data_IF_711497592279
#
_entry.id   IF_711497592279
#
_cell.length_a   1.000
_cell.length_b   1.000
_cell.length_c   1.000
_cell.angle_alpha   90.00
_cell.angle_beta   90.00
_cell.angle_gamma   90.00
#
_symmetry.space_group_name_H-M   'P 1'
#
loop_
_entity.id
_entity.type
_entity.pdbx_description
1 polymer ?
#
# COMPACT_ATOMS: atom_id res chain seq x y z
N UNK A 1 -42.60 -45.70 -1.83
CA UNK A 1 -41.64 -45.53 -0.64
C UNK A 1 -41.10 -44.09 -1.18
N UNK A 2 -41.51 -42.81 -0.56
CA UNK A 2 -41.73 -42.21 0.18
C UNK A 2 -40.12 -42.12 1.19
N UNK A 3 -39.34 -40.70 1.16
CA UNK A 3 -38.66 -40.20 2.04
C UNK A 3 -37.70 -38.70 0.85
N UNK A 4 -38.97 -37.66 1.52
CA UNK A 4 -38.80 -36.23 2.61
C UNK A 4 -37.14 -36.19 2.37
N UNK A 5 -37.10 -34.57 1.28
CA UNK A 5 -36.22 -33.57 2.01
C UNK A 5 -36.74 -32.67 2.77
N UNK A 6 -35.68 -32.26 3.91
CA UNK A 6 -36.47 -31.59 5.01
C UNK A 6 -36.52 -30.13 4.52
N UNK A 7 -37.11 -28.99 4.34
CA UNK A 7 -37.19 -27.50 4.28
C UNK A 7 -36.52 -27.06 5.80
N UNK A 8 -35.28 -25.56 4.67
CA UNK A 8 -35.21 -24.53 5.58
C UNK A 8 -35.21 -23.63 5.21
N UNK A 9 -36.37 -22.67 4.90
CA UNK A 9 -36.16 -21.13 4.86
C UNK A 9 -35.34 -20.52 5.46
N UNK A 10 -34.68 -20.11 5.02
CA UNK A 10 -34.26 -18.46 4.72
C UNK A 10 -34.35 -17.25 4.08
N UNK A 11 -35.35 -16.60 4.12
CA UNK A 11 -35.30 -15.48 2.98
C UNK A 11 -34.33 -14.48 3.31
N UNK A 12 -33.93 -14.44 1.98
CA UNK A 12 -33.17 -13.12 1.85
C UNK A 12 -33.63 -12.05 0.94
N UNK A 13 -34.01 -11.03 1.22
CA UNK A 13 -34.71 -10.10 0.53
C UNK A 13 -33.66 -9.47 -0.46
N UNK A 14 -33.89 -10.39 -1.55
CA UNK A 14 -33.65 -9.08 -2.58
C UNK A 14 -34.32 -8.34 -3.66
N UNK A 15 -34.02 -7.15 -3.27
CA UNK A 15 -34.60 -5.78 -3.47
C UNK A 15 -34.78 -5.90 -5.65
N UNK A 16 -35.38 -6.70 -6.04
CA UNK A 16 -35.62 -6.47 -7.75
C UNK A 16 -36.54 -5.13 -7.42
N UNK A 17 -35.74 -4.11 -7.94
CA UNK A 17 -36.51 -2.46 -8.51
C UNK A 17 -37.95 -3.02 -9.76
N UNK A 18 -38.80 -2.32 -9.33
CA UNK A 18 -40.11 -2.53 -10.40
C UNK A 18 -40.38 -1.18 -11.38
N UNK A 19 -40.49 -0.87 -12.41
CA UNK A 19 -40.23 0.09 -12.98
C UNK A 19 -41.90 0.27 -12.91
N UNK A 20 -41.91 1.55 -11.91
CA UNK A 20 -43.59 2.77 -12.23
C UNK A 20 -43.13 4.13 -12.79
N UNK A 21 -44.11 4.48 -13.59
CA UNK A 21 -43.37 5.83 -14.01
C UNK A 21 -44.27 6.48 -13.70
N UNK A 22 -44.26 7.45 -12.77
CA UNK A 22 -45.24 8.97 -12.99
C UNK A 22 -44.56 10.73 -13.21
N UNK A 23 -44.77 11.58 -13.06
CA UNK A 23 -44.37 12.69 -13.47
C UNK A 23 -45.42 13.34 -13.33
N UNK A 24 -45.38 15.03 -13.42
CA UNK A 24 -44.24 15.65 -13.20
C UNK A 24 -44.57 16.96 -12.20
N UNK A 25 -43.36 18.25 -11.77
CA UNK A 25 -43.23 19.80 -11.58
C UNK A 25 -42.65 20.14 -10.43
N UNK A 26 -41.43 19.62 -10.61
CA UNK A 26 -40.49 20.60 -10.30
C UNK A 26 -39.67 20.86 -10.57
N UNK A 27 -38.94 21.92 -11.05
CA UNK A 27 -37.69 22.52 -11.66
C UNK A 27 -36.33 21.90 -11.16
N UNK A 28 -36.28 20.85 -10.77
CA UNK A 28 -35.04 20.19 -10.60
C UNK A 28 -34.33 19.62 -11.90
N UNK A 29 -33.39 20.01 -11.98
CA UNK A 29 -32.70 19.29 -13.31
C UNK A 29 -32.33 17.66 -12.99
N UNK A 30 -33.19 17.26 -13.25
CA UNK A 30 -33.37 15.77 -13.60
C UNK A 30 -32.13 15.19 -14.16
N UNK A 31 -30.92 14.96 -13.26
CA UNK A 31 -29.73 14.59 -14.27
C UNK A 31 -30.26 13.02 -14.65
N UNK A 32 -29.32 12.34 -15.79
CA UNK A 32 -29.98 11.23 -16.65
C UNK A 32 -30.03 10.25 -15.85
N UNK A 33 -30.87 9.41 -15.26
CA UNK A 33 -30.41 8.00 -14.88
C UNK A 33 -29.09 7.85 -15.08
N UNK A 34 -28.00 7.33 -16.37
CA UNK A 34 -26.75 6.91 -16.65
C UNK A 34 -25.39 7.33 -16.24
N UNK A 35 -25.63 8.28 -15.65
CA UNK A 35 -24.66 8.69 -15.29
C UNK A 35 -24.30 9.29 -13.45
N UNK A 36 -23.11 9.34 -13.31
CA UNK A 36 -22.75 9.26 -11.86
C UNK A 36 -23.65 9.36 -11.05
N UNK A 37 -23.79 11.09 -10.94
CA UNK A 37 -24.88 11.76 -10.01
C UNK A 37 -26.50 12.13 -10.00
N UNK A 38 -26.54 10.83 -11.23
CA UNK A 38 -28.28 10.66 -11.37
C UNK A 38 -27.95 9.57 -10.40
N UNK A 39 -27.28 8.65 -10.56
CA UNK A 39 -27.19 7.17 -9.81
C UNK A 39 -27.15 7.97 -7.99
N UNK A 40 -26.27 8.73 -7.60
CA UNK A 40 -26.45 9.79 -6.44
C UNK A 40 -27.15 10.07 -5.91
N UNK A 41 -28.45 10.86 -7.12
CA UNK A 41 -29.66 11.45 -7.07
C UNK A 41 -30.65 10.32 -6.41
N UNK A 42 -30.41 9.37 -7.10
CA UNK A 42 -31.66 8.14 -7.03
C UNK A 42 -31.44 7.54 -5.53
N UNK A 43 -30.05 7.39 -5.38
CA UNK A 43 -30.17 6.23 -4.07
C UNK A 43 -30.16 7.49 -2.57
N UNK A 44 -29.64 8.66 -2.94
CA UNK A 44 -30.38 9.48 -1.87
C UNK A 44 -31.62 10.04 -2.05
N UNK A 45 -32.26 9.76 -2.56
CA UNK A 45 -33.65 9.83 -2.36
C UNK A 45 -34.06 8.54 -1.58
N UNK A 46 -33.94 7.46 -1.85
CA UNK A 46 -34.59 6.05 -0.89
C UNK A 46 -33.74 5.38 0.00
N UNK A 47 -32.16 6.27 0.85
CA UNK A 47 -31.35 5.97 1.50
C UNK A 47 -30.78 7.49 2.14
N UNK A 48 -31.63 8.39 2.81
CA UNK A 48 -31.24 9.36 3.00
C UNK A 48 -30.79 9.36 4.56
N UNK A 49 -30.91 8.21 5.13
CA UNK A 49 -30.21 7.50 6.40
C UNK A 49 -28.72 7.61 6.68
N UNK A 50 -28.22 7.18 5.31
CA UNK A 50 -26.72 6.64 4.74
C UNK A 50 -25.93 7.84 4.60
N UNK A 51 -24.41 8.04 5.38
CA UNK A 51 -23.29 9.39 4.75
C UNK A 51 -23.27 9.29 3.33
N UNK A 52 -23.08 10.72 3.61
CA UNK A 52 -22.75 11.42 2.26
C UNK A 52 -21.46 10.37 1.15
N UNK A 53 -20.74 10.00 2.36
CA UNK A 53 -19.59 9.06 1.95
C UNK A 53 -20.13 7.54 1.62
N UNK A 54 -21.00 7.00 2.07
CA UNK A 54 -21.54 5.72 1.50
C UNK A 54 -22.13 6.07 0.76
N UNK A 55 -23.13 7.00 0.18
CA UNK A 55 -23.96 7.17 -0.88
C UNK A 55 -23.27 7.46 -2.11
N UNK A 56 -22.36 8.27 -2.33
CA UNK A 56 -21.16 8.51 -2.96
C UNK A 56 -20.69 7.25 -3.18
N UNK A 57 -20.13 6.63 -2.34
CA UNK A 57 -19.53 5.36 -2.75
C UNK A 57 -20.65 4.12 -3.55
N UNK A 58 -21.82 3.75 -3.10
CA UNK A 58 -22.68 2.74 -3.66
C UNK A 58 -23.23 3.48 -5.25
N UNK A 59 -23.43 4.64 -5.35
CA UNK A 59 -23.59 5.43 -6.79
C UNK A 59 -22.27 5.04 -7.46
N UNK A 60 -21.33 5.15 -6.97
CA UNK A 60 -20.09 4.29 -8.01
C UNK A 60 -19.87 2.96 -8.45
N UNK A 61 -20.27 2.43 -7.29
CA UNK A 61 -20.63 0.57 -8.24
C UNK A 61 -21.80 0.04 -9.05
N UNK A 62 -22.75 0.95 -8.30
CA UNK A 62 -24.30 1.47 -9.54
C UNK A 62 -23.79 2.19 -10.79
N UNK A 63 -23.06 2.95 -10.94
CA UNK A 63 -22.71 3.48 -12.13
C UNK A 63 -21.91 2.58 -12.84
N UNK A 64 -20.85 2.37 -12.88
CA UNK A 64 -19.67 1.11 -13.07
C UNK A 64 -20.65 0.10 -13.74
N UNK A 65 -21.75 -0.64 -13.16
CA UNK A 65 -22.21 -1.95 -12.99
C UNK A 65 -21.27 -3.29 -13.10
N UNK A 66 -20.33 -2.70 -13.02
CA UNK A 66 -19.19 -4.25 -12.97
C UNK A 66 -18.60 -4.04 -11.69
N UNK A 67 -18.26 -4.77 -10.78
CA UNK A 67 -17.64 -4.60 -9.57
C UNK A 67 -16.27 -4.85 -9.40
N UNK A 68 -15.49 -5.73 -10.53
CA UNK A 68 -14.26 -6.09 -10.67
C UNK A 68 -14.06 -4.49 -11.45
N UNK A 69 -14.57 -3.84 -12.67
CA UNK A 69 -14.25 -2.43 -13.29
C UNK A 69 -13.93 -1.18 -12.02
N UNK A 70 -15.24 -1.01 -11.29
CA UNK A 70 -15.34 -0.58 -10.67
C UNK A 70 -14.45 -0.11 -9.22
N UNK A 71 -13.71 -1.47 -8.66
CA UNK A 71 -12.51 -1.65 -7.66
C UNK A 71 -11.14 -1.23 -8.23
N UNK A 72 -11.21 -2.01 -9.33
CA UNK A 72 -9.48 -2.41 -10.30
C UNK A 72 -9.51 -0.46 -10.56
N UNK A 73 -10.25 0.18 -11.46
CA UNK A 73 -10.06 1.44 -11.59
C UNK A 73 -10.20 2.40 -10.41
N UNK A 74 -11.07 2.23 -9.03
CA UNK A 74 -11.03 2.78 -7.80
C UNK A 74 -8.98 2.28 -7.21
N UNK A 75 -8.70 1.44 -7.29
CA UNK A 75 -7.66 0.68 -6.29
C UNK A 75 -6.27 1.62 -7.33
N UNK A 76 -6.29 1.52 -8.75
CA UNK A 76 -5.58 2.06 -9.00
C UNK A 76 -5.13 3.58 -9.15
N UNK A 77 -6.37 3.81 -9.28
CA UNK A 77 -6.64 5.74 -9.35
C UNK A 77 -5.89 6.56 -7.60
N UNK A 78 -6.24 5.37 -7.11
CA UNK A 78 -5.93 5.79 -5.42
C UNK A 78 -4.21 5.33 -5.41
N UNK A 79 -3.86 4.33 -5.97
CA UNK A 79 -2.25 3.87 -5.30
C UNK A 79 -1.77 5.41 -6.68
N UNK A 80 -2.04 5.48 -8.05
CA UNK A 80 -0.96 6.42 -8.90
C UNK A 80 -1.43 8.00 -7.93
N UNK A 81 -2.46 8.25 -7.58
CA UNK A 81 -2.81 9.84 -6.61
C UNK A 81 -1.84 9.87 -5.67
N UNK A 82 -1.67 9.18 -4.69
CA UNK A 82 -1.35 9.38 -3.24
C UNK A 82 0.35 8.71 -3.71
N UNK A 83 0.57 7.74 -4.33
CA UNK A 83 2.63 7.59 -4.60
C UNK A 83 2.76 8.74 -4.94
N UNK A 84 2.24 9.21 -6.40
CA UNK A 84 2.83 10.82 -7.01
C UNK A 84 2.71 11.74 -5.93
N UNK A 85 1.17 12.21 -5.43
CA UNK A 85 1.16 13.35 -4.30
C UNK A 85 2.05 12.96 -3.71
N UNK A 86 2.33 11.99 -2.78
CA UNK A 86 3.11 11.60 -1.95
C UNK A 86 4.48 11.92 -2.34
N UNK A 87 5.37 12.02 -3.17
CA UNK A 87 6.27 11.90 -3.68
C UNK A 87 6.75 13.33 -4.28
N UNK A 88 5.37 14.72 -4.65
CA UNK A 88 6.08 15.83 -4.61
C UNK A 88 6.66 16.59 -3.57
N UNK A 89 6.37 16.46 -2.38
CA UNK A 89 6.69 17.47 -1.39
C UNK A 89 8.63 17.26 -1.47
N UNK A 90 9.08 15.75 -1.44
CA UNK A 90 10.20 15.68 -1.37
C UNK A 90 10.80 15.86 -2.71
N UNK A 91 9.98 16.03 -3.81
CA UNK A 91 10.60 16.44 -5.60
C UNK A 91 10.97 18.00 -5.55
N UNK A 92 9.99 18.67 -4.76
CA UNK A 92 10.30 19.62 -4.79
C UNK A 92 11.06 20.84 -3.39
N UNK A 93 11.75 19.45 -2.24
CA UNK A 93 12.64 20.16 -1.19
C UNK A 93 14.04 19.52 -1.60
N UNK A 94 13.84 18.67 -3.02
CA UNK A 94 14.97 18.64 -3.98
C UNK A 94 15.56 19.30 -4.80
N UNK A 95 14.70 19.74 -5.82
CA UNK A 95 14.86 21.19 -6.56
C UNK A 95 15.37 22.35 -5.94
N UNK A 96 14.50 22.43 -4.77
CA UNK A 96 14.80 23.81 -4.50
C UNK A 96 15.65 24.06 -3.44
N UNK A 97 16.33 23.10 -3.18
CA UNK A 97 17.58 23.03 -2.36
C UNK A 97 17.22 23.37 -0.67
N UNK A 98 15.66 22.69 -0.43
CA UNK A 98 15.13 22.96 0.86
C UNK A 98 16.00 22.22 2.05
N UNK A 99 16.21 22.57 3.17
CA UNK A 99 15.84 21.78 4.32
C UNK A 99 17.78 20.82 4.10
N UNK A 100 18.45 21.23 3.71
CA UNK A 100 19.88 20.77 3.71
C UNK A 100 20.60 20.15 4.17
N UNK A 101 20.16 20.51 5.77
CA UNK A 101 20.90 20.09 6.88
C UNK A 101 20.63 18.85 7.48
N UNK A 102 19.15 19.04 6.94
CA UNK A 102 18.26 17.27 7.14
C UNK A 102 18.21 16.13 5.84
N UNK A 103 19.35 17.08 4.99
CA UNK A 103 20.07 15.49 3.95
C UNK A 103 20.69 14.47 4.41
N UNK A 104 20.31 13.31 4.25
CA UNK A 104 21.30 12.03 5.23
C UNK A 104 22.79 12.31 4.46
N UNK A 105 22.49 11.75 2.89
CA UNK A 105 23.75 12.29 2.18
C UNK A 105 24.02 13.47 1.56
N UNK A 106 24.51 14.22 2.44
CA UNK A 106 24.62 15.75 1.50
C UNK A 106 25.26 16.02 0.34
N UNK A 107 26.26 15.09 -0.16
CA UNK A 107 26.82 15.61 -1.05
C UNK A 107 26.36 14.58 -2.22
N UNK A 108 24.61 14.23 -2.23
CA UNK A 108 24.05 13.52 -3.65
C UNK A 108 22.59 14.13 -3.33
N UNK A 109 22.75 15.16 -4.37
CA UNK A 109 21.15 15.52 -4.81
C UNK A 109 20.63 15.35 -5.79
N UNK A 110 19.50 14.60 -5.90
CA UNK A 110 18.83 14.01 -7.43
C UNK A 110 18.60 15.28 -8.23
N UNK A 111 19.11 15.18 -9.46
CA UNK A 111 18.65 16.29 -10.47
C UNK A 111 17.19 16.02 -11.17
N UNK A 112 16.93 17.09 -11.73
CA UNK A 112 15.46 17.19 -11.96
C UNK A 112 15.68 16.21 -13.22
N UNK A 113 16.55 15.74 -13.46
CA UNK A 113 16.67 14.91 -15.10
C UNK A 113 16.14 13.45 -14.40
N UNK A 114 17.04 13.06 -13.60
CA UNK A 114 17.21 11.89 -12.64
C UNK A 114 15.54 11.18 -12.32
N UNK A 115 15.00 12.50 -11.43
CA UNK A 115 13.64 12.44 -11.10
C UNK A 115 13.02 12.48 -12.25
N UNK A 116 12.95 12.88 -13.37
CA UNK A 116 12.00 12.61 -14.15
C UNK A 116 12.19 11.20 -15.38
N UNK A 117 13.17 10.93 -15.28
CA UNK A 117 13.69 9.78 -15.63
C UNK A 117 13.24 8.60 -14.82
N UNK A 118 13.10 9.14 -13.49
CA UNK A 118 13.09 7.88 -12.18
C UNK A 118 11.01 7.96 -12.57
N UNK A 119 10.53 9.23 -12.62
CA UNK A 119 9.19 8.88 -12.68
C UNK A 119 8.86 8.56 -13.63
N UNK A 120 9.36 8.39 -15.15
CA UNK A 120 8.97 7.48 -16.13
C UNK A 120 8.93 5.96 -16.29
N UNK A 121 9.87 6.10 -15.73
CA UNK A 121 10.11 4.22 -15.35
C UNK A 121 9.04 3.64 -14.36
N UNK A 122 8.74 4.67 -13.14
CA UNK A 122 8.27 4.42 -12.28
C UNK A 122 6.31 4.17 -13.19
N UNK A 123 6.14 5.12 -13.45
CA UNK A 123 4.78 5.03 -14.35
C UNK A 123 4.90 3.55 -15.46
N UNK A 124 5.57 3.51 -16.45
CA UNK A 124 6.17 2.44 -16.80
C UNK A 124 5.46 1.23 -16.12
N UNK A 125 6.02 0.91 -15.35
CA UNK A 125 5.87 -0.08 -14.30
C UNK A 125 4.57 -0.44 -13.87
N UNK A 126 4.13 0.75 -13.21
CA UNK A 126 2.99 0.69 -12.35
C UNK A 126 1.74 0.25 -13.52
N UNK A 127 2.04 0.87 -15.08
CA UNK A 127 0.81 0.04 -15.67
C UNK A 127 1.66 -1.00 -16.54
N UNK A 128 2.10 -1.51 -16.28
CA UNK A 128 2.77 -2.74 -17.20
C UNK A 128 3.05 -3.60 -16.10
N UNK A 129 3.53 -3.39 -14.96
CA UNK A 129 3.16 -4.81 -13.84
C UNK A 129 2.11 -4.85 -12.77
N UNK A 130 2.00 -3.36 -11.72
CA UNK A 130 1.14 -3.21 -11.18
C UNK A 130 -0.27 -3.72 -11.09
N UNK A 131 -0.33 -2.84 -12.40
CA UNK A 131 -2.03 -2.68 -13.14
C UNK A 131 -2.96 -4.15 -13.10
N UNK A 132 -1.75 -5.02 -13.97
CA UNK A 132 -2.48 -6.64 -13.90
C UNK A 132 -2.19 -7.21 -12.76
N UNK A 133 -1.63 -6.97 -11.46
CA UNK A 133 -1.55 -7.10 -10.35
C UNK A 133 -3.02 -7.03 -9.28
N UNK A 134 -3.22 -5.71 -9.80
CA UNK A 134 -4.35 -4.65 -8.82
C UNK A 134 -5.69 -5.35 -9.83
N UNK A 135 -5.65 -5.24 -10.93
CA UNK A 135 -6.76 -6.52 -11.92
C UNK A 135 -7.31 -7.92 -11.13
N UNK A 136 -6.02 -8.22 -11.07
CA UNK A 136 -6.30 -9.78 -10.59
C UNK A 136 -6.55 -10.02 -9.29
N UNK A 137 -6.32 -8.93 -8.25
CA UNK A 137 -6.49 -9.38 -6.76
C UNK A 137 -7.78 -9.27 -6.49
N UNK A 138 -9.11 -8.33 -7.13
CA UNK A 138 -9.98 -7.97 -6.67
C UNK A 138 -10.89 -9.01 -6.90
N UNK A 139 -10.64 -9.97 -7.38
CA UNK A 139 -11.77 -11.12 -8.02
C UNK A 139 -11.15 -12.38 -6.73
N UNK A 140 -9.89 -12.58 -6.59
CA UNK A 140 -9.33 -13.67 -5.78
C UNK A 140 -9.79 -12.30 -4.12
N UNK A 141 -9.11 -11.39 -4.09
CA UNK A 141 -10.34 -10.76 -2.75
C UNK A 141 -11.58 -11.29 -2.30
N UNK A 142 -12.56 -11.21 -3.27
CA UNK A 142 -13.93 -11.22 -3.19
C UNK A 142 -14.23 -12.57 -2.84
N UNK A 143 -13.44 -13.50 -3.69
CA UNK A 143 -13.34 -15.26 -3.25
C UNK A 143 -13.05 -15.50 -1.88
N UNK A 144 -12.35 -14.94 -1.16
CA UNK A 144 -11.92 -14.97 0.20
C UNK A 144 -12.76 -14.04 1.27
N UNK A 145 -13.96 -13.14 0.41
CA UNK A 145 -14.79 -12.60 1.53
C UNK A 145 -14.76 -11.28 1.37
N UNK A 146 -13.67 -10.66 0.62
CA UNK A 146 -13.62 -8.90 0.77
C UNK A 146 -15.20 -8.58 0.27
N UNK A 147 -15.24 -7.71 1.19
CA UNK A 147 -16.78 -6.97 0.56
C UNK A 147 -16.73 -5.43 0.40
N UNK A 148 -17.33 -5.33 -0.57
CA UNK A 148 -17.25 -3.77 -0.83
C UNK A 148 -18.45 -2.66 -0.25
N UNK A 149 -19.42 -3.83 0.50
CA UNK A 149 -20.49 -3.67 1.13
C UNK A 149 -21.03 -2.27 1.95
N UNK A 150 -21.92 -1.43 2.18
CA UNK A 150 -22.00 -0.50 3.25
C UNK A 150 -22.78 -1.38 4.74
N UNK A 151 -22.25 -1.11 6.08
CA UNK A 151 -21.83 -0.26 6.31
C UNK A 151 -20.26 -0.01 6.17
N UNK A 152 -19.64 1.33 6.41
CA UNK A 152 -18.02 1.13 6.47
C UNK A 152 -17.32 0.44 7.77
N UNK A 153 -16.24 -0.45 7.52
CA UNK A 153 -15.96 -0.67 8.78
C UNK A 153 -15.86 0.17 9.83
N UNK A 154 -15.56 0.22 11.07
CA UNK A 154 -15.72 1.21 12.09
C UNK A 154 -14.06 1.60 11.74
N UNK A 155 -13.43 2.95 11.79
CA UNK A 155 -12.07 3.64 12.42
C UNK A 155 -11.27 2.32 13.33
N UNK A 156 -11.99 2.14 14.24
CA UNK A 156 -10.88 0.87 14.97
C UNK A 156 -10.98 -0.87 14.34
N UNK A 157 -11.82 -1.41 13.68
CA UNK A 157 -11.52 -2.04 13.16
C UNK A 157 -10.57 -1.61 11.58
N UNK A 158 -10.72 -0.43 10.97
CA UNK A 158 -9.52 -0.60 10.18
C UNK A 158 -8.29 -0.68 11.08
N UNK A 159 -7.80 0.45 11.82
CA UNK A 159 -6.76 0.67 12.39
C UNK A 159 -6.00 -0.89 13.15
N UNK A 160 -6.65 -1.69 13.36
CA UNK A 160 -6.68 -2.66 14.19
C UNK A 160 -5.79 -4.00 12.89
N UNK A 161 -6.87 -4.01 12.13
CA UNK A 161 -6.36 -4.97 10.87
C UNK A 161 -5.01 -4.34 9.96
N UNK A 162 -4.76 -2.67 9.59
CA UNK A 162 -3.67 -2.45 9.57
C UNK A 162 -2.68 -2.34 10.03
N UNK A 163 -2.70 -2.25 11.81
CA UNK A 163 -1.38 -2.54 12.38
C UNK A 163 -1.14 -4.16 11.93
N UNK A 164 -1.38 -5.19 11.60
CA UNK A 164 -1.82 -6.05 11.75
C UNK A 164 -0.68 -6.52 10.31
N UNK A 165 -1.47 -5.94 9.01
CA UNK A 165 -0.97 -5.87 7.58
C UNK A 165 0.68 -5.37 7.71
N UNK A 166 0.68 -4.32 8.60
CA UNK A 166 2.07 -3.28 8.79
C UNK A 166 3.05 -5.28 9.33
N UNK A 167 2.89 -5.34 10.36
CA UNK A 167 3.77 -6.80 11.14
C UNK A 167 4.06 -8.10 9.45
N UNK A 168 2.87 -8.27 9.33
CA UNK A 168 2.67 -9.72 8.37
C UNK A 168 3.69 -8.95 6.64
N UNK A 169 3.33 -8.12 6.34
CA UNK A 169 4.24 -7.49 5.29
C UNK A 169 5.63 -7.09 5.38
N UNK A 170 5.82 -6.72 6.66
CA UNK A 170 6.99 -6.30 7.16
C UNK A 170 7.86 -7.67 6.66
N UNK A 171 7.28 -8.62 8.05
CA UNK A 171 7.88 -9.97 7.58
C UNK A 171 8.22 -10.38 6.51
N UNK A 172 7.44 -10.15 5.34
CA UNK A 172 7.51 -11.22 4.15
C UNK A 172 8.45 -10.61 3.52
N UNK A 173 8.17 -8.87 3.75
CA UNK A 173 9.43 -7.87 3.23
C UNK A 173 10.92 -8.07 3.57
N UNK A 174 10.97 -8.32 4.39
CA UNK A 174 11.99 -8.45 5.51
C UNK A 174 13.24 -9.69 4.64
N UNK A 175 12.34 -11.05 5.04
CA UNK A 175 12.75 -11.91 4.29
C UNK A 175 13.34 -12.17 2.69
N UNK A 176 12.46 -11.73 2.01
CA UNK A 176 12.70 -11.35 0.90
C UNK A 176 13.26 -10.35 0.17
N UNK A 177 13.81 -9.15 0.80
CA UNK A 177 14.65 -8.32 0.97
C UNK A 177 16.17 -8.52 1.07
N UNK A 178 16.12 -9.71 2.09
CA UNK A 178 17.04 -10.51 2.56
C UNK A 178 17.59 -11.22 1.40
N UNK A 179 16.66 -11.57 0.74
CA UNK A 179 17.25 -13.16 -0.02
C UNK A 179 17.27 -12.05 -1.51
N UNK A 180 16.93 -11.10 -1.64
CA UNK A 180 17.32 -10.06 -3.27
C UNK A 180 18.42 -9.74 -2.92
N UNK A 181 19.18 -9.78 -1.76
CA UNK A 181 20.80 -9.19 -1.64
C UNK A 181 21.33 -10.68 -1.35
N UNK A 182 21.11 -11.05 -2.17
CA UNK A 182 21.83 -12.80 -2.20
C UNK A 182 22.59 -12.58 -3.66
N UNK A 183 23.45 -12.73 -4.22
CA UNK A 183 24.25 -12.53 -5.14
C UNK A 183 23.78 -12.59 -6.42
N UNK A 184 23.31 -13.82 -6.73
CA UNK A 184 22.32 -13.89 -8.00
C UNK A 184 21.46 -12.91 -8.13
N UNK A 185 20.30 -13.19 -7.23
CA UNK A 185 19.42 -12.39 -7.05
C UNK A 185 19.71 -11.25 -6.98
N UNK A 186 20.62 -10.03 -6.38
CA UNK A 186 20.93 -8.86 -6.60
C UNK A 186 21.37 -8.51 -7.86
N UNK A 187 22.04 -9.24 -8.74
CA UNK A 187 22.22 -8.74 -9.75
C UNK A 187 21.25 -9.04 -11.06
N UNK A 188 20.31 -9.93 -10.31
CA UNK A 188 19.29 -9.97 -12.07
C UNK A 188 17.93 -9.27 -11.52
N UNK A 189 17.70 -9.21 -10.26
CA UNK A 189 16.14 -8.80 -9.61
C UNK A 189 16.81 -7.36 -8.85
N UNK A 190 17.16 -7.15 -7.99
CA UNK A 190 17.69 -6.03 -6.72
C UNK A 190 18.35 -4.33 -7.28
N UNK A 191 19.33 -4.92 -8.40
CA UNK A 191 20.74 -3.82 -8.70
C UNK A 191 19.68 -2.66 -9.21
N UNK A 192 18.46 -2.73 -10.05
CA UNK A 192 18.24 -1.61 -10.19
C UNK A 192 17.46 -0.87 -9.22
N UNK A 193 16.70 -1.42 -8.20
CA UNK A 193 15.91 -0.75 -7.30
C UNK A 193 17.57 -0.19 -6.89
N UNK A 194 18.50 -0.67 -6.16
CA UNK A 194 19.78 -0.01 -5.41
C UNK A 194 20.44 1.37 -6.82
N UNK A 195 19.88 1.49 -7.80
CA UNK A 195 21.18 2.26 -8.62
C UNK A 195 20.99 3.82 -8.18
N UNK A 196 20.22 4.37 -7.39
CA UNK A 196 20.47 4.94 -6.63
C UNK A 196 21.49 5.03 -5.01
N UNK A 197 22.08 4.80 -4.77
CA UNK A 197 22.88 4.71 -3.60
C UNK A 197 22.47 5.87 -2.52
N UNK A 198 22.05 6.85 -3.21
CA UNK A 198 21.21 8.01 -2.21
C UNK A 198 20.05 8.40 -2.55
N UNK A 199 18.84 7.32 -2.06
CA UNK A 199 17.69 7.14 -2.70
C UNK A 199 16.99 8.58 -2.29
N UNK A 200 15.41 8.82 -3.26
CA UNK A 200 14.88 9.98 -3.14
C UNK A 200 13.28 9.28 -3.00
N UNK A 201 12.28 9.59 -2.45
CA UNK A 201 10.86 9.50 -2.27
C UNK A 201 10.80 8.72 -3.70
N UNK A 202 10.52 9.28 -5.11
CA UNK A 202 10.36 8.58 -6.35
C UNK A 202 11.01 7.32 -6.36
N UNK A 203 12.23 7.30 -5.61
CA UNK A 203 12.82 5.60 -6.33
C UNK A 203 11.94 4.58 -5.42
N UNK A 204 11.18 4.74 -4.53
CA UNK A 204 10.61 4.02 -3.68
C UNK A 204 10.23 2.59 -4.48
N UNK A 205 9.34 3.07 -5.98
CA UNK A 205 9.07 1.77 -6.59
C UNK A 205 10.10 1.82 -7.88
N UNK A 206 11.19 2.40 -7.75
CA UNK A 206 11.87 2.13 -8.91
C UNK A 206 12.71 0.75 -8.85
N UNK A 207 11.88 -0.29 -9.60
CA UNK A 207 12.89 -1.34 -8.91
C UNK A 207 12.71 -2.55 -10.33
N UNK A 208 12.88 -3.65 -10.25
CA UNK A 208 12.85 -4.37 -11.33
C UNK A 208 11.09 -4.96 -11.25
N UNK A 209 10.70 -5.38 -12.84
CA UNK A 209 9.51 -6.11 -13.09
C UNK A 209 8.95 -6.83 -11.70
N UNK A 210 10.36 -7.94 -12.10
CA UNK A 210 10.15 -8.96 -11.04
C UNK A 210 10.39 -8.96 -9.68
N UNK A 211 10.66 -7.49 -8.83
CA UNK A 211 11.00 -7.14 -7.43
C UNK A 211 9.34 -6.69 -7.23
N UNK A 212 9.01 -5.67 -8.58
CA UNK A 212 7.66 -4.96 -8.28
C UNK A 212 6.27 -6.40 -8.18
N UNK A 213 6.83 -7.35 -9.06
CA UNK A 213 5.72 -8.36 -8.49
C UNK A 213 6.03 -8.87 -7.18
N UNK A 214 6.90 -9.14 -6.65
CA UNK A 214 7.09 -10.25 -5.70
C UNK A 214 7.08 -9.15 -4.53
N UNK A 215 6.81 -7.33 -4.53
CA UNK A 215 6.73 -6.91 -3.19
C UNK A 215 5.40 -6.31 -3.42
N UNK A 216 4.42 -6.11 -4.36
CA UNK A 216 2.78 -6.17 -4.37
C UNK A 216 2.21 -7.11 -4.41
N UNK A 217 3.04 -8.49 -4.28
CA UNK A 217 2.40 -9.95 -4.33
C UNK A 217 2.47 -10.05 -2.36
N UNK A 218 3.49 -9.35 -1.84
CA UNK A 218 3.56 -9.51 -0.30
C UNK A 218 2.21 -8.50 0.04
N UNK A 219 2.64 -7.35 -0.17
CA UNK A 219 1.85 -6.01 0.38
C UNK A 219 0.42 -6.56 0.15
N UNK A 220 -0.82 -6.90 -0.91
CA UNK A 220 -1.57 -7.56 -0.74
C UNK A 220 -2.24 -9.26 -0.60
N UNK A 221 -1.05 -9.94 -0.10
CA UNK A 221 -1.40 -11.25 0.02
C UNK A 221 -1.77 -11.19 1.33
N UNK A 222 -0.91 -10.58 2.42
CA UNK A 222 -1.43 -10.76 3.70
C UNK A 222 -2.68 -10.10 4.12
N UNK A 223 -2.64 -8.96 3.62
CA UNK A 223 -4.43 -8.76 4.03
C UNK A 223 -5.49 -10.48 3.17
N UNK A 224 -5.41 -10.88 1.85
CA UNK A 224 -6.08 -11.56 1.72
C UNK A 224 -6.09 -12.92 2.63
N UNK A 225 -4.65 -13.11 2.89
CA UNK A 225 -4.91 -14.00 4.25
C UNK A 225 -5.59 -14.18 5.17
N UNK A 226 -5.52 -12.56 5.42
CA UNK A 226 -6.45 -12.24 6.95
C UNK A 226 -7.74 -12.27 6.39
N UNK A 227 -8.71 -12.21 5.51
CA UNK A 227 -9.53 -12.18 5.07
C UNK A 227 -9.87 -13.74 4.41
N UNK A 228 -8.99 -14.72 4.50
CA UNK A 228 -9.32 -16.11 4.29
C UNK A 228 -9.62 -17.10 5.36
N UNK A 229 -9.06 -16.21 6.47
CA UNK A 229 -9.15 -16.55 7.70
C UNK A 229 -10.16 -16.43 8.95
N UNK A 230 -10.47 -14.99 8.84
CA UNK A 230 -11.40 -14.14 9.21
C UNK A 230 -12.90 -13.93 8.95
N UNK A 231 -13.18 -13.64 6.74
CA UNK A 231 -14.24 -13.27 6.69
C UNK A 231 -14.14 -11.74 6.64
N UNK A 232 -13.24 -11.20 7.58
CA UNK A 232 -13.73 -10.12 8.21
C UNK A 232 -12.57 -9.02 7.22
N UNK A 233 -12.58 -8.40 6.03
CA UNK A 233 -12.39 -7.47 5.34
C UNK A 233 -12.97 -6.51 4.36
N UNK A 234 -12.53 -5.21 4.41
CA UNK A 234 -13.68 -4.45 3.82
C UNK A 234 -12.52 -3.57 2.83
N UNK A 235 -12.93 -3.33 1.54
CA UNK A 235 -11.83 -2.62 0.56
C UNK A 235 -11.75 -1.10 0.92
N UNK A 236 -12.44 -0.48 1.90
CA UNK A 236 -11.82 0.75 2.14
C UNK A 236 -10.67 0.54 3.03
N UNK A 237 -10.41 -0.65 4.03
CA UNK A 237 -9.00 -0.90 4.75
C UNK A 237 -8.00 -1.50 4.08
N UNK A 238 -8.21 -1.86 2.73
CA UNK A 238 -6.97 -2.40 1.53
C UNK A 238 -6.83 -0.94 1.24
N UNK A 239 -7.45 0.12 1.15
CA UNK A 239 -7.04 1.53 0.64
C UNK A 239 -6.55 2.13 1.26
N UNK A 240 -6.64 1.94 2.69
CA UNK A 240 -5.76 2.99 4.11
C UNK A 240 -4.78 1.99 4.23
N UNK A 241 -4.94 0.58 4.28
CA UNK A 241 -3.45 -0.02 3.93
C UNK A 241 -2.46 0.38 3.24
N UNK A 242 -2.67 0.24 1.54
CA UNK A 242 -1.72 0.77 0.89
C UNK A 242 -1.65 2.03 0.60
N UNK A 243 -2.59 3.15 1.25
CA UNK A 243 -1.90 3.95 0.88
C UNK A 243 -0.54 4.58 2.24
N UNK A 244 -1.49 3.99 3.19
CA UNK A 244 -0.23 3.86 4.40
C UNK A 244 1.24 3.47 4.38
N UNK A 245 1.43 2.12 3.75
CA UNK A 245 2.45 1.81 2.94
C UNK A 245 3.23 2.48 2.03
N UNK A 246 2.20 2.61 1.02
CA UNK A 246 3.03 3.67 -0.27
C UNK A 246 3.53 4.84 0.87
N UNK A 247 3.11 5.88 1.72
CA UNK A 247 3.60 6.29 2.72
C UNK A 247 4.68 6.57 2.95
N UNK A 248 4.77 5.14 4.08
CA UNK A 248 6.03 4.55 4.54
C UNK A 248 7.00 4.23 3.56
N UNK A 249 6.75 3.54 2.68
CA UNK A 249 7.98 3.22 1.50
C UNK A 249 8.49 4.65 1.09
N UNK A 250 7.76 5.75 0.82
CA UNK A 250 7.96 6.94 0.12
C UNK A 250 8.76 7.60 1.10
N UNK A 251 8.45 7.81 2.54
CA UNK A 251 9.23 8.46 3.63
C UNK A 251 10.46 7.91 3.94
N UNK A 252 10.43 6.33 3.99
CA UNK A 252 12.03 5.69 3.92
C UNK A 252 12.92 5.95 2.98
N UNK A 253 12.63 6.37 1.99
CA UNK A 253 13.11 6.73 0.66
C UNK A 253 13.97 7.97 0.44
N UNK A 254 12.94 8.96 1.19
CA UNK A 254 13.12 10.15 1.60
C UNK A 254 14.30 10.70 1.20
N UNK A 255 15.44 10.34 1.97
CA UNK A 255 16.85 10.58 1.87
C UNK A 255 16.75 12.07 3.46
N UNK A 256 15.61 12.31 3.91
CA UNK A 256 15.59 13.34 5.03
C UNK A 256 15.70 12.57 6.30
N UNK A 257 16.48 13.52 7.01
CA UNK A 257 16.13 12.80 8.70
C UNK A 257 16.05 14.28 9.44
N UNK A 258 14.29 14.30 9.27
CA UNK A 258 13.72 15.28 10.68
C UNK A 258 14.00 15.24 11.76
N UNK A 259 13.97 16.52 12.82
CA UNK A 259 13.21 16.25 14.39
C UNK A 259 12.16 15.07 14.68
N UNK A 260 10.83 15.36 13.39
CA UNK A 260 9.85 14.89 13.37
C UNK A 260 9.54 13.39 12.80
N UNK A 261 10.63 13.07 12.71
CA UNK A 261 10.58 11.29 11.92
C UNK A 261 10.02 10.14 12.95
N UNK A 262 9.09 9.81 11.99
CA UNK A 262 8.26 8.55 13.07
C UNK A 262 9.38 8.14 14.17
N UNK A 263 10.57 7.13 13.72
CA UNK A 263 11.45 6.32 14.68
C UNK A 263 11.63 7.22 16.05
N UNK A 264 11.92 8.33 16.22
CA UNK A 264 12.13 9.43 16.76
C UNK A 264 11.25 9.36 18.20
N UNK A 265 10.08 8.88 17.62
CA UNK A 265 8.63 8.81 18.79
C UNK A 265 8.06 7.07 19.06
N UNK A 266 8.74 6.62 17.91
CA UNK A 266 8.52 5.20 18.01
C UNK A 266 9.91 4.58 17.36
N UNK A 267 10.68 4.24 18.10
CA UNK A 267 12.19 3.40 18.27
C UNK A 267 12.22 2.40 17.10
N UNK A 268 11.29 1.32 17.01
CA UNK A 268 11.56 0.26 16.44
C UNK A 268 11.11 0.40 14.79
N UNK A 269 10.71 1.79 14.81
CA UNK A 269 10.68 2.12 13.57
C UNK A 269 11.50 2.42 12.45
N UNK A 270 11.43 1.77 11.23
CA UNK A 270 12.67 1.88 10.43
C UNK A 270 12.21 3.27 9.79
N UNK A 271 12.76 3.77 9.41
CA UNK A 271 12.90 5.48 8.95
C UNK A 271 13.97 5.60 7.38
N UNK A 272 14.05 6.74 7.28
CA UNK A 272 14.95 7.41 6.00
C UNK A 272 16.21 7.38 6.33
N UNK A 273 16.82 7.16 7.91
CA UNK A 273 18.23 7.06 8.17
C UNK A 273 18.67 5.41 8.35
N UNK A 274 17.60 4.52 8.33
CA UNK A 274 18.23 2.99 8.38
C UNK A 274 17.98 2.83 6.96
N UNK A 275 17.26 3.36 5.89
CA UNK A 275 17.05 2.47 4.11
C UNK A 275 17.75 3.34 3.68
N UNK A 276 18.29 4.38 4.04
CA UNK A 276 19.56 5.01 3.24
C UNK A 276 20.84 4.63 3.37
N UNK A 277 21.27 4.42 5.08
CA UNK A 277 22.21 3.84 5.02
C UNK A 277 22.34 2.06 4.49
N UNK A 278 20.81 1.89 4.46
CA UNK A 278 21.17 0.37 3.56
C UNK A 278 21.25 0.40 2.04
N UNK A 279 20.98 1.55 1.42
CA UNK A 279 21.29 1.85 0.01
C UNK A 279 22.60 2.33 -0.41
N UNK A 280 23.37 3.03 0.67
CA UNK A 280 25.04 3.57 0.30
C UNK A 280 25.67 2.26 0.60
N UNK A 281 25.55 1.27 1.82
CA UNK A 281 26.44 0.20 1.83
C UNK A 281 26.24 -1.31 1.38
N UNK A 282 24.71 -1.16 1.17
CA UNK A 282 24.35 -2.44 -0.33
C UNK A 282 24.15 -3.78 0.98
N UNK A 283 24.25 -3.67 2.34
CA UNK A 283 24.58 -4.72 3.35
C UNK A 283 23.63 -4.46 4.30
N UNK A 284 22.71 -5.11 5.17
CA UNK A 284 22.51 -5.03 6.32
C UNK A 284 21.40 -4.37 6.25
N UNK A 285 20.28 -4.15 7.61
CA UNK A 285 19.15 -2.80 7.09
C UNK A 285 18.06 -3.77 6.49
N UNK A 286 17.65 -4.69 6.31
CA UNK A 286 16.92 -4.91 5.35
C UNK A 286 15.39 -4.76 5.67
N UNK A 287 14.76 -4.34 6.93
CA UNK A 287 13.60 -4.34 7.40
C UNK A 287 13.16 -3.09 6.74
N UNK A 288 11.77 -3.07 6.68
CA UNK A 288 10.81 -1.89 5.51
C UNK A 288 10.41 -1.02 6.27
N UNK A 289 9.58 -1.61 7.28
CA UNK A 289 8.85 -0.64 8.49
C UNK A 289 9.58 -0.96 9.58
N UNK A 290 9.72 -1.97 10.23
CA UNK A 290 10.48 -2.24 11.66
C UNK A 290 11.61 -2.69 11.96
N UNK A 291 12.30 -2.25 12.58
CA UNK A 291 13.78 -2.43 12.64
C UNK A 291 14.17 -3.85 13.21
N UNK A 292 13.31 -4.68 13.88
CA UNK A 292 13.44 -5.78 14.35
C UNK A 292 13.38 -7.01 14.10
N UNK A 293 13.75 -6.95 13.03
CA UNK A 293 14.09 -8.38 12.06
C UNK A 293 15.37 -7.67 12.03
N UNK A 294 15.85 -6.50 11.74
CA UNK A 294 17.91 -6.31 11.87
C UNK A 294 18.17 -6.18 13.05
N UNK A 295 17.43 -6.53 14.21
CA UNK A 295 18.04 -6.74 15.44
C UNK A 295 17.87 -8.40 16.24
N UNK A 296 16.88 -8.72 15.79
CA UNK A 296 16.79 -10.13 15.97
C UNK A 296 18.00 -10.95 15.59
N UNK A 297 18.07 -10.72 14.00
CA UNK A 297 18.72 -11.55 13.29
C UNK A 297 20.28 -11.09 13.08
N UNK A 298 20.67 -10.08 13.78
CA UNK A 298 21.87 -9.10 13.73
C UNK A 298 22.43 -9.19 12.66
N UNK A 299 21.36 -8.04 11.79
CA UNK A 299 21.70 -7.63 10.13
C UNK A 299 21.46 -6.19 10.24
N UNK A 300 21.42 -5.12 11.29
CA UNK A 300 21.91 -3.53 11.11
C UNK A 300 23.04 -3.58 11.03
N UNK A 301 23.38 -2.41 9.81
CA UNK A 301 24.86 -2.17 9.58
C UNK A 301 25.14 -0.46 10.12
N UNK A 302 24.44 -0.55 11.59
CA UNK A 302 24.94 0.74 12.26
C UNK A 302 26.14 0.50 13.05
N UNK A 303 26.76 1.40 13.01
CA UNK A 303 28.28 1.54 14.09
C UNK A 303 28.00 1.17 15.27
N UNK A 304 27.25 0.96 15.88
CA UNK A 304 26.65 0.35 17.40
C UNK A 304 26.68 -1.51 16.98
N UNK A 305 25.82 -1.22 15.98
CA UNK A 305 25.57 -2.78 15.55
C UNK A 305 27.05 -3.83 15.25
N UNK A 306 27.67 -2.90 14.43
CA UNK A 306 29.20 -3.39 14.22
C UNK A 306 30.16 -3.21 15.26
N UNK A 307 30.19 -2.59 15.87
CA UNK A 307 30.97 -2.51 17.52
C UNK A 307 30.30 -3.64 18.40
N UNK A 308 28.97 -3.84 18.57
CA UNK A 308 28.58 -5.09 19.24
C UNK A 308 29.06 -6.57 18.44
N UNK A 309 29.06 -6.68 17.51
CA UNK A 309 29.73 -7.89 16.62
C UNK A 309 30.99 -7.80 16.90
N UNK A 310 31.84 -6.80 16.52
CA UNK A 310 33.15 -7.01 17.06
C UNK A 310 33.63 -7.28 18.43
N UNK A 311 32.58 -6.93 19.63
CA UNK A 311 33.09 -7.43 20.87
C UNK A 311 32.19 -8.63 20.81
N UNK A 312 31.61 -9.25 20.58
CA UNK A 312 31.21 -10.22 20.40
C UNK A 312 31.94 -11.37 19.84
N UNK A 313 32.29 -11.31 18.42
CA UNK A 313 33.75 -12.02 18.19
C UNK A 313 34.95 -12.33 19.16
N UNK A 314 35.37 -10.96 19.68
CA UNK A 314 36.87 -10.48 20.58
C UNK A 314 36.48 -11.67 21.81
N UNK A 315 34.98 -11.90 22.91
CA UNK A 315 35.05 -12.69 23.81
C UNK A 315 34.72 -13.93 23.61
N UNK A 316 34.09 -14.59 22.00
CA UNK A 316 34.11 -16.20 21.55
C UNK A 316 35.54 -16.22 21.60
N UNK A 317 36.42 -15.71 20.81
CA UNK A 317 37.83 -16.21 21.11
C UNK A 317 38.89 -15.76 22.39
N UNK A 318 38.00 -15.89 23.48
CA UNK A 318 38.82 -15.46 25.25
C UNK A 318 37.97 -16.88 25.53
N UNK A 319 37.13 -17.16 25.07
CA UNK A 319 36.60 -18.24 25.57
C UNK A 319 36.56 -19.73 24.95
N UNK A 320 37.53 -19.88 23.91
CA UNK A 320 38.55 -20.73 23.21
C UNK A 320 39.49 -21.25 23.29
#
# INVERSE_FOLDING_TARGET
MLLLSYSRSTENDNVRISSAVLHPLGNSTVLPPGTYWGQYQDITKSNAHLSIAERLWVAWYAWVQNDVLATGIMSFAIHELFYFGRSLPWIFIDTLGLFKTYKIQSSKIPTLREQWDCAKFVLLSHFTVELPQIWLFHPMAQFFGLSTSIPFPSPWTMAYQIAIFFVMEDTWHYFLHRALHWGPLYKAIHKIHHQYSAPFGLAAEYASPIEVMILGFGTVSCPILWCAITGDLHILTMYAWIVLRLFQAIDAHSGYEFPWSLHHFLPVWAGADHHDLHHEKFIGNYASSFRWWDYLLDTEYTPDALKRRREKKVDAKKTE
#
